data_IF_091583716006
#
_entry.id   IF_091583716006
#
_cell.length_a   1.000
_cell.length_b   1.000
_cell.length_c   1.000
_cell.angle_alpha   90.00
_cell.angle_beta   90.00
_cell.angle_gamma   90.00
#
_symmetry.space_group_name_H-M   'P 1'
#
loop_
_entity.id
_entity.type
_entity.pdbx_description
1 polymer ?
#
# COMPACT_ATOMS: atom_id res chain seq x y z
N UNK A 1 -6.14 18.90 -29.07
CA UNK A 1 -6.81 17.94 -28.34
C UNK A 1 -5.41 17.77 -27.15
N UNK A 2 -6.15 18.29 -26.09
CA UNK A 2 -5.26 17.73 -24.49
C UNK A 2 -5.18 16.57 -24.43
N UNK A 3 -4.17 16.32 -24.03
CA UNK A 3 -3.66 14.78 -23.92
C UNK A 3 -4.81 14.21 -22.53
N UNK A 4 -5.08 12.91 -22.73
CA UNK A 4 -6.28 12.55 -21.39
C UNK A 4 -5.04 12.32 -20.15
N UNK A 5 -4.80 13.20 -19.80
CA UNK A 5 -3.75 12.78 -18.30
C UNK A 5 -5.00 12.53 -17.27
N UNK A 6 -4.78 11.18 -16.81
CA UNK A 6 -5.76 10.82 -15.60
C UNK A 6 -5.06 10.70 -14.32
N UNK A 7 -4.64 11.43 -13.66
CA UNK A 7 -3.75 11.55 -12.85
C UNK A 7 -4.69 10.28 -11.59
N UNK A 8 -2.95 9.17 -11.20
CA UNK A 8 -4.09 8.75 -10.15
C UNK A 8 -2.49 8.07 -9.26
N UNK A 9 -3.28 7.44 -8.04
CA UNK A 9 -2.37 6.90 -7.28
C UNK A 9 -3.13 5.29 -6.97
N UNK A 10 -1.82 4.65 -6.83
CA UNK A 10 -2.05 3.16 -6.67
C UNK A 10 -1.12 2.48 -6.17
N UNK A 11 -1.67 1.20 -5.49
CA UNK A 11 -0.12 0.55 -4.80
C UNK A 11 -0.51 -1.21 -5.18
N UNK A 12 0.85 -1.64 -5.44
CA UNK A 12 0.90 -2.84 -6.12
C UNK A 12 1.92 -3.91 -5.35
N UNK A 13 2.45 -5.10 -6.00
CA UNK A 13 3.50 -5.87 -6.09
C UNK A 13 3.38 -6.85 -7.02
N UNK A 14 4.55 -6.63 -7.66
CA UNK A 14 4.37 -7.12 -9.33
C UNK A 14 3.04 -7.32 -9.91
N UNK A 15 2.52 -6.04 -9.74
CA UNK A 15 0.96 -5.76 -10.60
C UNK A 15 0.34 -6.41 -10.11
N UNK A 16 0.44 -6.94 -8.98
CA UNK A 16 -0.84 -7.41 -8.31
C UNK A 16 -1.24 -6.60 -6.86
N UNK A 17 -2.84 -6.49 -6.78
CA UNK A 17 -3.23 -6.05 -5.69
C UNK A 17 -3.74 -6.66 -4.72
N UNK A 18 -3.00 -8.10 -4.81
CA UNK A 18 -3.17 -9.28 -3.72
C UNK A 18 -2.03 -10.06 -3.64
N UNK A 19 -1.03 -10.44 -2.98
CA UNK A 19 0.16 -11.27 -2.64
C UNK A 19 0.39 -11.50 -1.39
N UNK A 20 1.21 -13.14 -1.82
CA UNK A 20 0.92 -13.57 -0.08
C UNK A 20 2.68 -13.50 0.53
N UNK A 21 3.20 -13.59 1.41
CA UNK A 21 4.28 -13.48 2.30
C UNK A 21 4.25 -14.83 2.77
N UNK A 22 5.95 -15.66 3.09
CA UNK A 22 6.05 -17.03 3.83
C UNK A 22 5.60 -16.83 5.27
N UNK A 23 5.26 -17.56 5.69
CA UNK A 23 5.09 -17.67 7.54
C UNK A 23 6.42 -17.34 8.12
N UNK A 24 7.23 -17.97 7.19
CA UNK A 24 9.10 -17.72 8.03
C UNK A 24 9.50 -16.81 7.50
N UNK A 25 9.01 -15.69 6.39
CA UNK A 25 9.48 -14.76 6.10
C UNK A 25 10.34 -13.57 7.80
N UNK A 26 11.53 -13.10 7.17
CA UNK A 26 12.19 -12.51 8.76
C UNK A 26 13.02 -11.30 7.94
N UNK A 27 12.57 -10.26 7.10
CA UNK A 27 12.62 -9.43 6.18
C UNK A 27 12.47 -7.95 6.30
N UNK A 28 12.86 -6.91 5.81
CA UNK A 28 12.06 -5.75 5.91
C UNK A 28 11.66 -5.53 4.55
N UNK A 29 9.96 -5.27 4.31
CA UNK A 29 9.78 -5.31 2.87
C UNK A 29 9.37 -3.45 2.58
N UNK A 30 9.40 -3.21 1.69
CA UNK A 30 8.64 -1.68 1.32
C UNK A 30 7.48 -1.79 0.39
N UNK A 31 6.27 -1.54 0.45
CA UNK A 31 4.86 -1.65 -0.32
C UNK A 31 4.88 0.10 -0.93
N UNK A 32 5.76 0.05 -2.09
CA UNK A 32 4.57 1.50 -2.24
C UNK A 32 4.32 1.53 -3.36
N UNK A 33 3.05 2.58 -2.48
CA UNK A 33 2.12 3.57 -3.26
C UNK A 33 3.12 4.84 -4.58
N UNK A 34 2.14 4.81 -5.91
CA UNK A 34 2.58 4.79 -6.91
C UNK A 34 1.76 6.45 -7.26
N UNK A 35 2.46 7.30 -7.53
CA UNK A 35 1.85 8.46 -8.75
C UNK A 35 1.81 8.10 -10.06
N UNK A 36 1.25 7.83 -10.73
CA UNK A 36 0.92 8.17 -12.14
C UNK A 36 0.49 9.78 -12.28
N UNK A 37 1.42 10.33 -12.91
CA UNK A 37 0.91 11.29 -13.15
C UNK A 37 2.03 12.34 -14.30
N UNK A 38 1.89 13.48 -14.57
CA UNK A 38 3.04 14.62 -15.43
C UNK A 38 3.73 14.79 -13.65
N UNK A 39 4.70 15.69 -13.96
CA UNK A 39 5.62 16.37 -13.17
C UNK A 39 4.42 17.23 -12.13
N UNK A 40 4.72 16.84 -10.74
CA UNK A 40 3.64 17.62 -10.19
C UNK A 40 5.10 18.89 -9.57
N UNK A 41 4.53 20.04 -9.24
CA UNK A 41 5.39 21.49 -8.81
C UNK A 41 5.00 21.27 -7.57
N UNK A 42 3.63 20.80 -6.95
CA UNK A 42 3.60 20.80 -5.59
C UNK A 42 3.43 19.75 -4.58
N UNK A 43 3.94 19.30 -3.58
CA UNK A 43 3.98 18.39 -2.94
C UNK A 43 1.98 17.46 -2.45
N UNK A 44 1.84 16.22 -2.46
CA UNK A 44 1.25 15.80 -2.40
C UNK A 44 0.74 15.18 -1.59
N UNK A 45 -0.36 15.31 -0.41
CA UNK A 45 -0.46 13.90 0.37
C UNK A 45 -1.42 13.21 0.29
N UNK A 46 -1.37 11.93 0.37
CA UNK A 46 -2.17 10.82 0.33
C UNK A 46 -1.97 9.78 1.38
N UNK A 47 -3.63 10.25 1.72
CA UNK A 47 -3.51 8.89 3.41
C UNK A 47 -4.15 7.73 3.00
N UNK A 48 -4.11 6.69 4.06
CA UNK A 48 -4.05 5.74 3.89
C UNK A 48 -4.68 5.06 5.16
N UNK A 49 -4.54 3.76 5.12
CA UNK A 49 -4.98 2.80 6.38
C UNK A 49 -3.92 1.46 6.10
N UNK A 50 -4.22 1.21 7.12
CA UNK A 50 -3.47 -0.35 7.34
C UNK A 50 -4.60 -1.23 8.24
N UNK A 51 -5.02 -2.26 8.06
CA UNK A 51 -5.94 -2.79 8.45
C UNK A 51 -5.14 -4.77 8.98
N UNK A 52 -5.25 -4.52 9.38
CA UNK A 52 -4.78 -6.04 10.30
C UNK A 52 -6.06 -7.22 10.76
N UNK A 53 -5.83 -8.09 10.10
CA UNK A 53 -6.53 -9.33 10.13
C UNK A 53 -6.19 -9.79 12.28
N UNK A 54 -7.35 -10.54 12.34
CA UNK A 54 -7.20 -11.10 13.78
C UNK A 54 -6.22 -12.35 14.26
N UNK A 55 -5.72 -12.89 12.81
CA UNK A 55 -4.42 -14.24 12.87
C UNK A 55 -3.18 -13.21 13.46
N UNK A 56 -3.08 -12.47 12.87
CA UNK A 56 -1.93 -11.39 12.99
C UNK A 56 -1.87 -10.32 13.88
N UNK A 57 -0.53 -10.39 14.51
CA UNK A 57 -0.30 -9.15 16.04
C UNK A 57 1.31 -8.34 15.81
N UNK A 58 0.62 -7.33 15.71
CA UNK A 58 2.42 -6.41 15.67
C UNK A 58 3.37 -6.42 17.12
N UNK A 59 4.53 -6.98 16.42
CA UNK A 59 5.37 -7.13 17.49
C UNK A 59 5.93 -8.78 17.51
N UNK A 60 4.79 -9.06 17.08
CA UNK A 60 5.22 -10.80 16.83
C UNK A 60 4.92 -11.29 15.72
N UNK A 61 4.54 -11.08 14.45
CA UNK A 61 4.19 -11.58 13.53
C UNK A 61 4.97 -10.47 12.18
N UNK A 62 4.49 -9.38 12.71
CA UNK A 62 5.37 -8.13 11.57
C UNK A 62 5.67 -6.75 12.82
N UNK A 63 6.39 -6.07 12.27
CA UNK A 63 6.15 -4.51 13.08
C UNK A 63 6.03 -3.60 11.95
N UNK A 64 4.66 -2.79 11.89
CA UNK A 64 4.55 -1.73 11.07
C UNK A 64 5.53 -0.60 11.03
N UNK A 65 6.51 -0.34 10.11
CA UNK A 65 8.02 0.99 10.46
C UNK A 65 7.17 2.09 10.17
N UNK A 66 6.35 2.05 9.18
CA UNK A 66 5.36 3.28 8.58
C UNK A 66 4.65 3.62 9.58
N UNK A 67 5.20 4.37 10.38
CA UNK A 67 3.61 4.65 11.35
C UNK A 67 2.73 5.66 11.23
N UNK A 68 3.51 7.01 9.72
CA UNK A 68 2.29 7.70 9.91
C UNK A 68 1.04 7.13 8.80
N UNK A 69 -0.06 7.26 9.18
CA UNK A 69 -1.26 6.91 7.84
C UNK A 69 -1.28 8.12 6.51
N UNK A 70 -0.37 9.06 6.59
CA UNK A 70 -0.51 9.45 5.61
C UNK A 70 1.40 9.54 4.97
N UNK A 71 1.22 9.74 3.50
CA UNK A 71 2.53 9.81 2.80
C UNK A 71 2.57 10.99 2.01
N UNK A 72 3.67 12.16 2.09
CA UNK A 72 3.98 13.12 1.15
C UNK A 72 4.70 12.54 0.10
N UNK A 73 4.72 13.27 -0.75
CA UNK A 73 4.71 12.71 -2.36
C UNK A 73 5.77 14.31 -2.51
N UNK A 74 6.86 14.49 -2.03
CA UNK A 74 7.87 15.84 -2.65
C UNK A 74 7.26 16.03 -4.25
N UNK A 75 7.85 17.43 -4.86
CA UNK A 75 8.14 17.76 -6.26
C UNK A 75 8.96 16.26 -6.56
N UNK A 76 8.40 16.62 -8.19
CA UNK A 76 8.99 14.88 -9.03
C UNK A 76 9.58 13.72 -8.12
N UNK A 77 8.76 13.27 -6.93
CA UNK A 77 8.93 11.62 -6.26
C UNK A 77 7.38 11.67 -6.63
N UNK A 78 7.82 10.36 -7.69
CA UNK A 78 6.28 9.45 -7.93
C UNK A 78 6.30 8.09 -7.13
N UNK A 79 6.58 7.94 -6.37
CA UNK A 79 6.94 6.58 -5.42
C UNK A 79 6.88 6.96 -3.88
N UNK A 80 6.19 6.14 -2.95
CA UNK A 80 6.55 6.20 -1.30
C UNK A 80 6.36 5.02 -0.94
N UNK A 81 7.07 4.99 0.17
CA UNK A 81 6.86 3.29 0.73
C UNK A 81 6.21 3.66 2.08
N UNK A 82 5.66 1.96 2.31
CA UNK A 82 5.06 1.80 3.55
C UNK A 82 5.13 0.46 3.70
N UNK A 83 6.98 0.81 5.12
CA UNK A 83 7.32 -0.30 5.48
C UNK A 83 6.80 -1.54 6.46
N UNK A 84 6.76 -2.59 6.00
CA UNK A 84 6.79 -3.65 7.47
C UNK A 84 7.61 -4.41 7.31
N UNK A 85 8.22 -4.79 8.44
CA UNK A 85 9.19 -5.53 8.98
C UNK A 85 8.58 -7.23 9.67
N UNK A 86 8.91 -8.16 8.27
CA UNK A 86 8.27 -9.19 8.96
C UNK A 86 9.12 -10.05 9.88
N UNK A 87 8.23 -10.64 10.68
CA UNK A 87 8.82 -12.03 11.65
C UNK A 87 8.30 -13.10 11.49
N UNK A 88 9.32 -14.37 11.55
CA UNK A 88 8.84 -15.68 11.48
C UNK A 88 7.72 -15.43 12.19
N UNK A 89 6.96 -16.50 12.32
CA UNK A 89 5.72 -16.83 13.21
C UNK A 89 4.69 -18.21 12.94
N UNK A 90 4.24 -19.03 13.49
CA UNK A 90 3.63 -20.06 13.77
C UNK A 90 1.77 -18.87 13.38
N UNK A 91 1.42 -19.71 12.48
CA UNK A 91 -0.39 -18.96 11.96
C UNK A 91 -1.65 -20.25 12.55
N UNK A 92 -2.22 -19.08 12.72
CA UNK A 92 -3.70 -20.28 12.57
C UNK A 92 -4.43 -20.02 11.43
N UNK A 93 -4.15 -20.97 10.61
CA UNK A 93 -4.96 -21.36 9.37
C UNK A 93 -6.41 -20.74 9.29
N UNK A 94 -6.81 -20.95 10.43
CA UNK A 94 -8.45 -20.88 10.69
C UNK A 94 -8.78 -18.70 11.14
N UNK A 95 -7.55 -18.19 11.29
CA UNK A 95 -7.58 -16.89 11.34
C UNK A 95 -7.64 -16.22 9.98
N UNK A 96 -7.63 -14.59 9.77
CA UNK A 96 -7.29 -13.98 9.04
C UNK A 96 -5.80 -13.53 9.11
N UNK A 97 -5.34 -13.73 8.41
CA UNK A 97 -3.64 -14.01 8.29
C UNK A 97 -3.31 -12.74 7.53
N UNK A 98 -4.09 -11.35 7.10
CA UNK A 98 -4.03 -10.44 6.37
C UNK A 98 -3.83 -9.38 6.91
N UNK A 99 -2.97 -8.48 5.80
CA UNK A 99 -2.21 -7.14 6.26
C UNK A 99 -2.92 -6.24 4.98
N UNK A 100 -4.08 -5.27 4.95
CA UNK A 100 -4.77 -4.65 3.84
C UNK A 100 -4.52 -3.34 3.87
N UNK A 101 -3.14 -2.73 2.82
CA UNK A 101 -3.30 -1.57 2.80
C UNK A 101 -3.80 -0.65 1.71
N UNK A 102 -4.79 0.56 2.00
CA UNK A 102 -5.65 0.47 1.21
C UNK A 102 -5.80 2.23 1.56
N UNK A 103 -5.75 3.07 0.48
CA UNK A 103 -5.78 4.46 -0.18
C UNK A 103 -6.86 4.87 -0.05
N UNK A 104 -7.19 6.28 0.94
CA UNK A 104 -8.30 6.22 1.20
C UNK A 104 -8.69 8.10 0.73
N UNK A 105 -7.60 8.92 0.66
CA UNK A 105 -7.78 10.27 0.20
C UNK A 105 -6.58 10.62 -0.24
N UNK A 106 -6.74 11.88 -1.29
CA UNK A 106 -5.50 12.59 -1.67
C UNK A 106 -6.01 14.09 -1.95
N UNK A 107 -4.99 15.02 -1.11
CA UNK A 107 -5.10 16.17 -1.47
C UNK A 107 -5.19 16.98 -2.71
N UNK A 108 -5.14 16.58 -3.90
CA UNK A 108 -5.32 16.90 -5.14
C UNK A 108 -6.46 16.23 -5.87
N UNK A 109 -7.28 15.19 -4.79
CA UNK A 109 -8.75 14.77 -5.27
C UNK A 109 -8.31 14.08 -6.88
N UNK A 110 -6.80 13.27 -6.84
CA UNK A 110 -6.43 12.61 -7.85
C UNK A 110 -7.34 11.14 -7.78
N UNK A 111 -7.40 10.06 -8.37
CA UNK A 111 -7.93 9.08 -8.84
C UNK A 111 -6.82 8.20 -7.90
N UNK A 112 -7.78 6.72 -7.33
CA UNK A 112 -7.49 5.94 -6.05
C UNK A 112 -7.68 4.80 -7.04
N UNK A 113 -6.47 3.91 -6.99
CA UNK A 113 -6.35 2.91 -8.22
C UNK A 113 -6.05 2.93 -9.65
N UNK A 114 -6.38 1.80 -10.51
CA UNK A 114 -6.03 2.31 -11.51
C UNK A 114 -7.64 2.89 -12.32
N UNK A 115 -7.48 3.96 -13.46
CA UNK A 115 -8.84 4.18 -14.14
C UNK A 115 -9.66 3.51 -14.45
N UNK A 116 -10.74 3.22 -13.77
CA UNK A 116 -11.49 2.62 -14.39
C UNK A 116 -13.17 2.29 -13.06
N UNK A 117 -14.41 2.01 -13.56
CA UNK A 117 -15.17 1.69 -12.44
C UNK A 117 -14.33 0.68 -11.24
N UNK A 118 -13.49 -0.27 -11.43
CA UNK A 118 -13.52 -1.28 -10.22
C UNK A 118 -11.94 -0.70 -9.50
N UNK A 119 -11.52 0.41 -9.80
CA UNK A 119 -10.69 1.32 -8.63
C UNK A 119 -9.71 0.06 -8.21
N UNK A 120 -9.15 -1.09 -9.66
CA UNK A 120 -8.01 -1.79 -9.09
C UNK A 120 -6.84 -1.22 -8.22
N UNK A 121 -6.51 -2.26 -7.47
CA UNK A 121 -4.55 -1.64 -7.03
C UNK A 121 -4.99 -0.48 -5.96
N UNK A 122 -6.03 0.21 -5.74
CA UNK A 122 -6.79 0.96 -4.36
C UNK A 122 -6.67 0.68 -2.93
N UNK A 123 -6.39 -0.68 -3.25
CA UNK A 123 -5.88 -1.11 -1.72
C UNK A 123 -4.72 -2.65 -2.50
N UNK A 124 -3.79 -3.04 -1.54
CA UNK A 124 -3.42 -4.25 -1.73
C UNK A 124 -3.93 -4.90 -0.37
N UNK A 125 -4.19 -6.18 -0.94
CA UNK A 125 -4.07 -7.16 0.39
C UNK A 125 -2.94 -8.14 0.68
N UNK A 126 -1.98 -8.95 1.78
CA UNK A 126 -1.06 -9.13 1.75
C UNK A 126 -0.86 -10.44 2.84
N UNK A 127 -1.15 -11.57 2.25
CA UNK A 127 -1.42 -12.79 3.15
C UNK A 127 -0.52 -13.60 4.03
N UNK A 128 -0.08 -14.07 4.89
CA UNK A 128 0.47 -14.16 5.22
C UNK A 128 0.38 -15.89 5.64
N UNK A 129 1.22 -16.65 4.94
CA UNK A 129 0.66 -18.36 4.88
C UNK A 129 2.26 -19.30 4.98
#
# INVERSE_FOLDING_TARGET
MEPYNHPFFHIMVDNKAAVDVLSNRKDVVNYNVYLSAELQFEPIDVNYEVIVGDGLKEGRDFDLITKSNKLTFPQGIFERPITIQWKEAALDPTKNNTIIIRLISNSKNYTLGLPGPDQLQKQLVITKK
#
